data_IF_853484479493
#
_entry.id   IF_853484479493
#
_cell.length_a   1.000
_cell.length_b   1.000
_cell.length_c   1.000
_cell.angle_alpha   90.00
_cell.angle_beta   90.00
_cell.angle_gamma   90.00
#
_symmetry.space_group_name_H-M   'P 1'
#
loop_
_entity.id
_entity.type
_entity.pdbx_description
1 polymer ?
#
# COMPACT_ATOMS: atom_id res chain seq x y z
N UNK A 1 -0.82 17.30 -9.23
CA UNK A 1 -1.74 16.39 -8.50
C UNK A 1 -0.73 15.16 -8.33
N UNK A 2 -1.55 14.66 -6.78
CA UNK A 2 -0.63 13.49 -6.18
C UNK A 2 -0.32 12.26 -7.00
N UNK A 3 0.80 11.53 -6.89
CA UNK A 3 1.39 10.25 -8.07
C UNK A 3 0.57 8.84 -7.30
N UNK A 4 -0.28 8.30 -7.65
CA UNK A 4 -0.31 6.81 -7.04
C UNK A 4 0.93 6.38 -6.89
N UNK A 5 1.52 5.61 -6.10
CA UNK A 5 2.63 5.06 -5.82
C UNK A 5 2.79 3.58 -5.48
N UNK A 6 1.78 2.92 -4.50
CA UNK A 6 1.85 1.53 -3.96
C UNK A 6 -0.02 1.09 -3.58
N UNK A 7 -0.25 0.37 -3.99
CA UNK A 7 -1.70 -0.13 -3.99
C UNK A 7 -1.25 -1.45 -2.89
N UNK A 8 -1.70 -1.95 -1.94
CA UNK A 8 -1.63 -2.84 -1.53
C UNK A 8 -3.38 -3.66 -1.54
N UNK A 9 -3.64 -4.77 -1.58
CA UNK A 9 -4.69 -5.64 -2.10
C UNK A 9 -4.42 -6.82 -0.76
N UNK A 10 -5.89 -7.38 -0.81
CA UNK A 10 -5.68 -9.24 -0.55
C UNK A 10 -7.34 -9.32 -0.67
N UNK A 11 -7.53 -10.59 -0.52
CA UNK A 11 -8.88 -11.56 -0.13
C UNK A 11 -8.45 -12.74 0.66
N UNK A 12 -9.31 -13.66 -0.33
CA UNK A 12 -9.78 -15.15 0.89
C UNK A 12 -9.97 -15.90 -0.71
N UNK A 13 -9.15 -17.21 -0.57
CA UNK A 13 -9.31 -18.27 -1.52
C UNK A 13 -10.84 -19.15 -0.83
N UNK A 14 -10.71 -18.73 0.53
CA UNK A 14 -11.61 -19.81 0.98
C UNK A 14 -11.36 -21.14 1.12
N UNK A 15 -9.95 -21.53 1.11
CA UNK A 15 -9.61 -23.20 1.05
C UNK A 15 -7.91 -23.25 1.84
N UNK A 16 -8.19 -24.13 2.49
CA UNK A 16 -6.92 -24.51 2.71
C UNK A 16 -5.51 -24.90 1.60
N UNK A 17 -4.53 -24.31 1.94
CA UNK A 17 -3.25 -24.24 1.32
C UNK A 17 -2.47 -24.85 1.70
N UNK A 18 -1.37 -25.98 1.89
CA UNK A 18 -0.37 -26.49 2.02
C UNK A 18 0.90 -25.72 1.60
N UNK A 19 1.19 -24.88 2.60
CA UNK A 19 2.19 -23.40 2.05
C UNK A 19 3.92 -24.43 2.12
N UNK A 20 4.00 -25.34 2.63
CA UNK A 20 5.12 -26.21 2.67
C UNK A 20 5.46 -26.52 1.29
N UNK A 21 4.45 -27.40 0.80
CA UNK A 21 4.66 -28.06 -0.63
C UNK A 21 4.08 -27.16 -1.62
N UNK A 22 3.91 -26.21 -1.63
CA UNK A 22 3.65 -25.07 -2.80
C UNK A 22 4.80 -23.97 -2.47
N UNK A 23 5.69 -23.96 -1.56
CA UNK A 23 6.91 -23.10 -1.67
C UNK A 23 8.22 -23.95 -1.86
N UNK A 24 7.60 -25.15 -2.52
CA UNK A 24 8.79 -26.21 -3.07
C UNK A 24 8.65 -26.15 -4.32
N UNK A 25 6.97 -26.07 -4.84
CA UNK A 25 7.00 -26.17 -6.60
C UNK A 25 7.09 -24.64 -6.69
N UNK A 26 6.96 -23.72 -5.93
CA UNK A 26 6.66 -22.36 -6.87
C UNK A 26 8.14 -22.42 -8.12
N UNK A 27 7.73 -21.89 -8.93
CA UNK A 27 9.08 -21.51 -10.02
C UNK A 27 8.69 -19.55 -9.67
N UNK A 28 9.54 -19.36 -9.33
CA UNK A 28 9.43 -17.56 -9.05
C UNK A 28 10.55 -16.93 -8.49
N UNK A 29 10.16 -15.82 -8.69
CA UNK A 29 11.54 -14.57 -8.56
C UNK A 29 12.57 -15.50 -6.93
N UNK A 30 10.81 -14.64 -5.90
CA UNK A 30 11.71 -15.11 -5.02
C UNK A 30 10.48 -15.98 -3.86
N UNK A 31 10.92 -16.25 -3.22
CA UNK A 31 10.03 -17.41 -2.22
C UNK A 31 10.33 -17.41 -0.95
N UNK A 32 9.76 -17.06 0.16
CA UNK A 32 10.51 -17.21 1.51
C UNK A 32 9.29 -17.38 2.47
N UNK A 33 9.57 -19.10 3.27
CA UNK A 33 8.57 -19.34 4.23
C UNK A 33 9.39 -20.15 5.12
N UNK A 34 9.24 -19.35 6.61
CA UNK A 34 9.56 -19.61 7.74
C UNK A 34 8.54 -19.78 8.47
N UNK A 35 7.89 -20.92 8.53
CA UNK A 35 7.08 -20.90 9.42
C UNK A 35 6.52 -20.96 11.33
N UNK A 36 8.62 -21.00 11.57
CA UNK A 36 8.94 -20.77 13.40
C UNK A 36 8.75 -19.05 13.56
N UNK A 37 8.82 -18.24 12.62
CA UNK A 37 9.12 -16.85 12.59
C UNK A 37 7.84 -16.33 12.26
N UNK A 38 6.73 -16.76 11.41
CA UNK A 38 5.69 -15.85 10.46
C UNK A 38 5.25 -17.17 9.57
N UNK A 39 3.74 -16.60 10.00
CA UNK A 39 2.30 -18.19 9.78
C UNK A 39 2.30 -17.75 7.89
N UNK A 40 2.86 -17.46 7.59
CA UNK A 40 2.89 -17.10 5.81
C UNK A 40 3.55 -17.19 4.71
N UNK A 41 2.94 -17.26 3.43
CA UNK A 41 4.29 -17.61 2.34
C UNK A 41 4.66 -16.65 1.92
N UNK A 42 5.86 -15.59 1.87
CA UNK A 42 6.08 -14.60 0.92
C UNK A 42 6.68 -14.88 -0.40
N UNK A 43 6.52 -14.72 -1.73
CA UNK A 43 6.78 -15.35 -2.54
C UNK A 43 7.06 -13.64 -3.77
N UNK A 44 7.53 -13.53 -5.06
CA UNK A 44 7.18 -12.42 -5.81
C UNK A 44 7.58 -12.85 -7.13
N UNK A 45 6.91 -12.96 -8.55
CA UNK A 45 7.08 -13.68 -9.91
C UNK A 45 8.12 -13.04 -10.25
N UNK A 46 8.07 -11.90 -10.18
CA UNK A 46 9.14 -10.80 -11.27
C UNK A 46 9.64 -10.27 -10.37
N UNK A 47 11.05 -9.37 -10.42
CA UNK A 47 11.62 -8.13 -9.91
C UNK A 47 10.80 -6.94 -9.19
N UNK A 48 10.05 -6.90 -10.66
CA UNK A 48 8.81 -5.46 -10.80
C UNK A 48 7.72 -6.11 -10.42
N UNK A 49 7.35 -6.94 -9.85
CA UNK A 49 5.49 -7.78 -9.20
C UNK A 49 5.84 -7.41 -7.98
N UNK A 50 4.35 -7.11 -7.40
CA UNK A 50 4.36 -7.02 -6.30
C UNK A 50 4.66 -8.54 -5.50
N UNK A 51 5.00 -8.05 -4.14
CA UNK A 51 4.97 -9.09 -2.74
C UNK A 51 3.50 -9.71 -2.77
N UNK A 52 3.15 -10.81 -2.77
CA UNK A 52 2.52 -11.84 -2.32
C UNK A 52 2.68 -12.33 -0.35
N UNK A 53 1.59 -11.94 0.16
CA UNK A 53 1.90 -13.19 1.60
C UNK A 53 0.03 -13.77 1.35
N UNK A 54 0.84 -15.29 1.62
CA UNK A 54 -0.03 -16.52 1.53
C UNK A 54 -0.25 -16.96 2.73
N UNK A 55 -1.89 -17.14 3.34
CA UNK A 55 -1.96 -18.17 4.54
C UNK A 55 -2.41 -19.46 4.23
N UNK A 56 -1.76 -20.25 5.24
CA UNK A 56 -2.32 -22.02 5.24
C UNK A 56 -3.95 -21.82 4.87
N UNK A 57 -4.87 -20.83 5.60
CA UNK A 57 -6.18 -20.98 5.30
C UNK A 57 -6.97 -20.28 4.10
N UNK A 58 -6.33 -19.79 2.99
CA UNK A 58 -6.53 -19.46 1.86
C UNK A 58 -6.45 -17.55 1.64
N UNK A 59 -6.68 -16.75 2.85
CA UNK A 59 -5.98 -15.79 2.56
C UNK A 59 -4.64 -15.02 2.28
N UNK A 60 -5.00 -13.95 1.97
CA UNK A 60 -3.51 -13.32 1.01
C UNK A 60 -3.68 -11.88 1.19
N UNK A 61 -3.01 -11.48 0.77
CA UNK A 61 -2.51 -9.64 0.95
C UNK A 61 -1.22 -9.57 -0.46
N UNK A 62 -1.58 -8.74 -1.17
CA UNK A 62 -0.23 -8.39 -2.02
C UNK A 62 -0.25 -6.82 -2.19
N UNK A 63 1.18 -6.72 -1.48
CA UNK A 63 1.61 -5.00 -1.19
C UNK A 63 2.64 -4.80 -2.37
N UNK A 64 2.75 -3.60 -2.85
CA UNK A 64 3.99 -3.10 -3.60
C UNK A 64 3.81 -2.89 -4.88
N UNK A 65 1.81 -3.35 -5.47
CA UNK A 65 1.75 -2.79 -6.62
C UNK A 65 1.82 -1.75 -7.06
N UNK A 66 2.43 -1.00 -8.11
CA UNK A 66 2.37 0.31 -8.44
C UNK A 66 0.90 1.04 -8.60
N UNK A 67 0.11 0.23 -8.59
CA UNK A 67 -1.18 0.85 -9.39
C UNK A 67 -2.39 -0.21 -9.32
N UNK A 68 -3.42 0.29 -9.50
CA UNK A 68 -4.40 -1.01 -9.42
C UNK A 68 -4.36 -2.67 -10.33
N UNK A 69 -3.92 -1.81 -11.42
CA UNK A 69 -4.06 -2.97 -12.47
C UNK A 69 -3.04 -3.97 -12.38
N UNK A 70 -1.74 -3.54 -11.41
CA UNK A 70 -0.66 -4.13 -11.05
C UNK A 70 -0.92 -5.23 -9.95
N UNK A 71 -1.58 -4.51 -9.24
CA UNK A 71 -2.98 -5.92 -8.24
C UNK A 71 -3.67 -6.79 -8.78
N UNK A 72 -4.49 -6.58 -9.97
CA UNK A 72 -5.19 -7.88 -10.25
C UNK A 72 -4.54 -8.23 -11.51
N UNK A 73 -3.38 -8.18 -11.90
CA UNK A 73 -2.76 -8.95 -13.01
C UNK A 73 -1.97 -9.99 -11.84
N UNK A 74 -1.30 -9.28 -11.29
CA UNK A 74 -0.69 -10.12 -9.79
C UNK A 74 -1.98 -11.33 -9.46
N UNK A 75 -2.89 -10.83 -8.64
CA UNK A 75 -4.23 -11.64 -8.59
C UNK A 75 -4.38 -12.77 -9.46
N UNK A 76 -4.73 -12.31 -10.67
CA UNK A 76 -4.78 -13.13 -11.47
C UNK A 76 -3.16 -14.19 -11.84
N UNK A 77 -2.38 -14.42 -11.70
CA UNK A 77 -1.33 -14.86 -11.81
C UNK A 77 -1.05 -15.96 -10.84
N UNK A 78 -1.57 -15.41 -9.21
CA UNK A 78 -1.79 -16.16 -8.12
C UNK A 78 -2.85 -17.11 -8.21
N UNK A 79 -3.72 -17.01 -8.78
CA UNK A 79 -5.20 -17.63 -8.88
C UNK A 79 -4.93 -18.88 -9.84
N UNK A 80 -4.06 -18.48 -11.16
CA UNK A 80 -3.72 -19.46 -12.17
C UNK A 80 -2.33 -20.44 -11.59
N UNK A 81 -1.60 -20.22 -10.45
CA UNK A 81 -0.57 -20.44 -10.18
C UNK A 81 -1.27 -22.02 -9.36
N UNK A 82 -1.71 -21.28 -8.52
CA UNK A 82 -2.62 -22.21 -7.01
C UNK A 82 -3.46 -23.25 -7.68
N UNK A 83 -4.10 -22.94 -8.75
CA UNK A 83 -5.23 -24.10 -9.87
C UNK A 83 -4.22 -24.69 -10.30
N UNK A 84 -3.29 -24.27 -10.91
CA UNK A 84 -2.31 -25.61 -11.18
C UNK A 84 -1.53 -26.47 -10.36
N UNK A 85 -1.33 -26.12 -8.58
CA UNK A 85 -0.79 -26.53 -8.04
C UNK A 85 -1.50 -27.41 -7.25
N UNK A 86 -3.12 -26.55 -6.96
CA UNK A 86 -3.79 -27.65 -6.10
C UNK A 86 -4.77 -28.64 -7.09
N UNK A 87 -4.63 -29.02 -8.52
CA UNK A 87 -5.45 -29.57 -9.53
C UNK A 87 -6.79 -29.42 -9.62
N UNK A 88 -7.02 -28.34 -8.79
CA UNK A 88 -8.23 -27.86 -8.14
C UNK A 88 -8.90 -25.93 -9.39
N UNK A 89 -10.20 -26.22 -9.45
CA UNK A 89 -10.79 -25.01 -10.12
C UNK A 89 -10.27 -23.76 -9.50
N UNK A 90 -9.70 -23.27 -8.74
CA UNK A 90 -10.17 -21.69 -7.42
C UNK A 90 -10.96 -20.98 -8.27
N UNK A 91 -10.86 -21.13 -10.38
CA UNK A 91 -11.17 -19.71 -10.74
C UNK A 91 -12.69 -19.87 -10.74
N UNK A 92 -13.35 -20.91 -10.20
CA UNK A 92 -14.70 -21.28 -9.95
C UNK A 92 -15.45 -20.56 -8.56
N UNK A 93 -14.67 -20.20 -7.34
CA UNK A 93 -14.76 -20.40 -6.25
C UNK A 93 -15.04 -18.47 -6.29
N UNK A 94 -15.47 -18.03 -5.39
CA UNK A 94 -16.44 -16.51 -5.08
C UNK A 94 -15.37 -15.29 -4.56
N UNK A 95 -13.58 -15.44 -4.95
CA UNK A 95 -12.75 -15.34 -4.79
C UNK A 95 -12.57 -14.01 -5.29
N UNK A 96 -12.84 -12.44 -4.72
CA UNK A 96 -12.99 -11.15 -5.00
C UNK A 96 -11.01 -10.86 -4.18
N UNK A 97 -10.68 -9.96 -5.28
CA UNK A 97 -9.62 -8.88 -4.49
C UNK A 97 -10.27 -7.89 -4.18
N UNK A 98 -9.84 -7.77 -3.02
CA UNK A 98 -10.11 -6.17 -2.35
C UNK A 98 -9.01 -5.33 -1.98
N UNK A 99 -9.14 -4.15 -3.19
CA UNK A 99 -7.98 -2.67 -2.49
C UNK A 99 -8.21 -2.43 -1.48
N UNK A 100 -7.29 -2.35 -0.29
CA UNK A 100 -7.35 -2.12 1.00
C UNK A 100 -6.65 -0.72 1.36
N UNK A 101 -5.42 -0.52 0.42
CA UNK A 101 -4.73 0.79 0.96
C UNK A 101 -4.19 1.18 -0.43
N UNK A 102 -4.21 2.56 -0.68
CA UNK A 102 -3.55 3.21 -1.68
C UNK A 102 -2.59 4.66 -0.88
N UNK A 103 -1.67 4.32 -1.62
CA UNK A 103 -0.82 5.38 -1.46
C UNK A 103 -0.55 6.46 -2.12
N UNK A 104 -0.11 7.53 -2.02
CA UNK A 104 0.31 8.81 -3.34
C UNK A 104 1.38 9.77 -2.54
N UNK A 105 1.86 10.05 -3.16
CA UNK A 105 2.97 10.95 -3.35
C UNK A 105 2.71 12.19 -4.60
N UNK A 106 3.10 13.23 -3.72
CA UNK A 106 3.75 14.39 -5.03
C UNK A 106 4.82 15.46 -4.27
N UNK A 107 5.15 16.00 -5.18
CA UNK A 107 6.63 16.71 -5.03
C UNK A 107 6.23 18.17 -5.70
N UNK A 108 5.94 18.90 -4.21
CA UNK A 108 5.61 20.42 -4.77
C UNK A 108 6.63 21.20 -4.85
N UNK A 109 8.20 20.72 -4.63
CA UNK A 109 9.68 21.13 -5.24
C UNK A 109 9.79 23.17 -4.23
N UNK A 110 9.32 22.97 -2.62
CA UNK A 110 9.01 23.89 -2.49
C UNK A 110 9.75 23.29 -1.02
N UNK A 111 10.84 24.21 -0.26
CA UNK A 111 11.44 24.08 1.28
C UNK A 111 10.42 24.48 2.26
N UNK A 112 9.73 23.21 3.41
CA UNK A 112 8.67 23.66 4.33
C UNK A 112 9.48 23.50 5.25
N UNK A 113 9.07 24.44 6.45
CA UNK A 113 9.28 24.88 7.22
C UNK A 113 7.94 23.81 8.63
N UNK A 114 9.18 22.61 8.89
CA UNK A 114 7.99 21.74 9.42
C UNK A 114 7.26 21.70 10.95
N UNK A 115 8.43 22.62 11.74
CA UNK A 115 8.03 23.28 12.75
C UNK A 115 7.40 24.29 13.02
N UNK A 116 7.47 24.93 11.74
CA UNK A 116 6.32 26.08 11.74
C UNK A 116 5.03 25.33 11.07
N UNK A 117 5.22 24.73 10.54
CA UNK A 117 3.57 23.87 9.95
C UNK A 117 3.15 23.38 11.00
N UNK A 118 3.81 22.52 12.12
CA UNK A 118 3.07 21.94 13.19
C UNK A 118 1.93 22.78 13.68
N UNK A 119 2.16 23.95 14.09
CA UNK A 119 1.92 24.81 14.47
C UNK A 119 0.00 25.44 13.63
N UNK A 120 -0.27 25.31 12.42
CA UNK A 120 -1.40 25.30 11.68
C UNK A 120 -2.16 24.24 12.16
N UNK A 121 -1.83 23.27 12.34
CA UNK A 121 -2.93 21.60 12.61
C UNK A 121 -3.19 22.14 13.98
N UNK A 122 -4.21 21.17 14.33
CA UNK A 122 -4.83 20.78 15.71
C UNK A 122 -3.96 19.63 16.50
N UNK A 123 -3.59 20.14 17.68
CA UNK A 123 -2.58 19.34 18.42
C UNK A 123 -2.52 17.73 18.69
N UNK A 124 -3.88 17.54 18.29
CA UNK A 124 -4.19 15.83 18.11
C UNK A 124 -4.29 15.12 16.68
N UNK A 125 -4.17 16.25 15.96
CA UNK A 125 -4.07 15.52 14.25
C UNK A 125 -2.74 15.64 14.21
N UNK A 126 -1.57 16.21 14.59
CA UNK A 126 -0.59 16.34 14.20
C UNK A 126 0.64 16.38 15.12
N UNK A 127 1.97 15.28 14.40
CA UNK A 127 2.64 14.94 15.08
C UNK A 127 4.10 15.12 14.84
N UNK A 128 4.86 15.93 14.82
CA UNK A 128 6.40 16.23 14.20
C UNK A 128 8.03 16.03 15.45
N UNK A 129 8.37 14.48 15.06
CA UNK A 129 9.36 14.90 16.17
C UNK A 129 11.03 14.15 15.23
N UNK A 130 11.22 14.87 14.67
CA UNK A 130 12.93 14.45 13.85
C UNK A 130 13.84 14.15 14.26
N UNK A 131 13.87 13.63 15.77
CA UNK A 131 14.72 12.49 15.69
C UNK A 131 14.21 11.12 15.97
N UNK A 132 12.50 11.14 16.12
CA UNK A 132 11.69 9.64 15.65
C UNK A 132 11.62 9.26 13.69
N UNK A 133 11.45 10.77 13.22
CA UNK A 133 10.91 10.47 11.70
C UNK A 133 10.85 11.70 11.31
N UNK A 134 11.32 11.56 10.01
CA UNK A 134 12.15 12.92 9.12
C UNK A 134 10.50 14.03 8.55
N UNK A 135 9.60 13.26 9.20
CA UNK A 135 8.56 14.10 8.44
C UNK A 135 7.54 14.21 9.41
N UNK A 136 6.73 15.84 9.51
CA UNK A 136 5.99 15.73 9.70
C UNK A 136 4.29 14.91 9.62
N UNK A 137 3.96 14.23 10.45
CA UNK A 137 2.86 13.04 10.45
C UNK A 137 1.21 14.00 10.54
N UNK A 138 0.31 14.04 9.76
CA UNK A 138 -0.48 14.42 9.77
C UNK A 138 -1.62 13.79 9.20
N UNK A 139 -2.77 13.86 10.50
CA UNK A 139 -4.33 12.69 10.32
C UNK A 139 -5.36 13.77 10.54
N UNK A 140 -5.87 14.42 9.50
CA UNK A 140 -7.00 15.50 9.36
C UNK A 140 -8.58 14.61 9.85
N UNK A 141 -8.43 13.34 9.57
CA UNK A 141 -9.57 12.44 10.56
C UNK A 141 -9.54 10.97 9.89
N UNK A 142 -9.78 9.90 9.93
CA UNK A 142 -9.48 8.81 10.08
C UNK A 142 -9.87 8.20 8.24
N UNK A 143 -10.06 9.32 7.18
CA UNK A 143 -9.66 8.62 6.00
C UNK A 143 -8.29 8.84 5.49
N UNK A 144 -7.35 9.06 6.18
CA UNK A 144 -5.53 8.98 5.77
C UNK A 144 -4.62 9.98 6.81
N UNK A 145 -3.52 9.35 6.39
CA UNK A 145 -2.40 9.77 6.98
C UNK A 145 -1.89 10.60 6.27
N UNK A 146 -1.09 12.19 6.34
CA UNK A 146 -0.28 12.58 5.45
C UNK A 146 1.49 12.39 6.50
N UNK A 147 2.68 12.20 5.22
CA UNK A 147 3.76 12.84 5.59
C UNK A 147 4.26 13.82 4.96
N UNK A 148 4.55 14.72 5.88
CA UNK A 148 4.75 16.08 5.05
C UNK A 148 6.48 16.30 5.14
N UNK A 149 7.58 16.36 4.11
CA UNK A 149 8.71 16.64 4.53
C UNK A 149 8.92 17.59 4.13
N UNK A 150 10.57 17.86 4.88
CA UNK A 150 10.74 19.52 4.63
C UNK A 150 11.16 19.57 3.18
N UNK A 151 10.94 18.66 2.17
CA UNK A 151 11.76 18.68 1.04
C UNK A 151 10.90 19.73 -0.31
N UNK A 152 9.46 19.07 0.96
CA UNK A 152 8.25 19.54 -0.16
C UNK A 152 7.27 18.23 -0.75
N UNK A 153 8.12 17.21 -0.38
CA UNK A 153 7.37 15.67 -0.61
C UNK A 153 6.67 15.56 0.21
N UNK A 154 5.24 15.29 -0.26
CA UNK A 154 4.10 14.75 0.71
C UNK A 154 3.94 13.56 0.21
N UNK A 155 3.56 12.46 1.40
CA UNK A 155 2.78 11.38 1.14
C UNK A 155 1.70 11.64 1.42
N UNK A 156 0.86 10.30 1.25
CA UNK A 156 -0.68 9.84 1.95
C UNK A 156 -1.10 9.00 1.99
N UNK A 157 -1.16 8.17 3.10
CA UNK A 157 -1.17 6.93 2.87
C UNK A 157 -2.37 6.29 3.71
N UNK A 158 -2.85 4.69 3.27
CA UNK A 158 -4.74 4.75 4.09
C UNK A 158 -5.48 4.85 3.29
N UNK A 159 -5.53 5.31 2.45
CA UNK A 159 -6.60 5.88 1.52
C UNK A 159 -7.56 4.64 0.63
N UNK A 160 -8.41 4.48 0.97
CA UNK A 160 -9.39 3.30 -0.07
C UNK A 160 -10.21 3.93 -1.04
N UNK A 161 -9.84 4.70 -1.69
CA UNK A 161 -10.38 5.63 -2.96
C UNK A 161 -9.52 6.72 -3.63
N UNK A 162 -9.55 7.11 -4.66
CA UNK A 162 -8.72 8.03 -5.30
C UNK A 162 -9.18 9.23 -5.12
N UNK A 163 -11.03 9.22 -4.83
CA UNK A 163 -11.48 10.77 -5.10
C UNK A 163 -11.31 11.46 -3.53
N UNK A 164 -11.18 10.34 -2.11
CA UNK A 164 -10.61 10.83 -1.02
C UNK A 164 -9.33 11.09 -1.15
N UNK A 165 -8.46 10.63 -1.69
CA UNK A 165 -7.29 11.62 -1.76
C UNK A 165 -7.24 12.76 -2.56
N UNK A 166 -7.76 12.43 -3.52
CA UNK A 166 -7.80 14.18 -4.36
C UNK A 166 -8.35 14.92 -3.36
N UNK A 167 -9.50 15.22 -2.58
CA UNK A 167 -10.23 15.58 -1.44
C UNK A 167 -9.55 15.96 -0.52
N UNK A 168 -8.35 15.32 0.10
CA UNK A 168 -7.54 15.44 1.00
C UNK A 168 -6.23 16.37 0.76
N UNK A 169 -5.71 16.04 -0.30
CA UNK A 169 -4.56 17.08 -0.96
C UNK A 169 -5.36 18.16 -0.94
N UNK A 170 -6.02 18.44 -1.49
CA UNK A 170 -6.77 19.96 -2.09
C UNK A 170 -6.89 20.48 -0.51
N UNK A 171 -7.67 19.49 0.74
CA UNK A 171 -8.26 20.13 1.73
C UNK A 171 -6.34 21.00 1.94
N UNK A 172 -5.47 20.05 2.26
CA UNK A 172 -3.91 20.41 2.96
C UNK A 172 -3.66 21.27 2.13
N UNK A 173 -3.79 20.87 1.34
CA UNK A 173 -2.94 22.57 -0.07
C UNK A 173 -3.53 24.01 0.48
N UNK A 174 -4.69 23.58 0.95
CA UNK A 174 -5.49 24.72 1.35
C UNK A 174 -4.68 25.93 2.84
N UNK A 175 -3.97 24.99 3.59
CA UNK A 175 -3.60 25.30 4.64
C UNK A 175 -2.17 25.19 4.38
N UNK A 176 -1.61 25.16 3.28
CA UNK A 176 -0.25 24.86 3.64
C UNK A 176 0.41 26.57 2.77
N UNK A 177 1.48 26.93 3.25
CA UNK A 177 1.90 28.07 3.22
C UNK A 177 2.40 27.93 1.46
N UNK A 178 2.43 27.56 0.94
CA UNK A 178 2.97 27.68 -0.59
C UNK A 178 1.91 28.87 -1.04
N UNK A 179 2.86 30.00 -1.03
CA UNK A 179 2.65 30.92 -2.12
C UNK A 179 1.88 30.86 -3.47
N UNK A 180 1.28 31.46 -2.80
CA UNK A 180 -0.02 32.03 -4.72
C UNK A 180 0.86 32.98 -5.88
N UNK A 181 1.65 32.10 -5.20
CA UNK A 181 2.97 33.11 -6.75
C UNK A 181 2.88 32.12 -7.87
N UNK A 182 1.42 31.98 -9.02
CA UNK A 182 1.61 31.75 -10.22
C UNK A 182 0.63 32.13 -10.69
N UNK A 183 0.57 33.80 -11.23
CA UNK A 183 -0.55 34.18 -12.43
C UNK A 183 0.60 34.27 -13.70
#
# INVERSE_FOLDING_TARGET
MPELRSVAAGGDIQTQIDLRRLSQELEVLSVTYEPESFSGLHFQFTSDSPTITLFSNGKFSITGARDISGAESCFEELISTLSDSMNADISSQNTSLNIRSLSYWHNYGHELDLENLEDIFEEDEVEYNPNNHPALLYEPDDRGLFMIFRSGKIGLVGIKRNVVAQELFDELLHRLPFDNEST
#
